data_IF_305969521157
#
_entry.id   IF_305969521157
#
_cell.length_a   1.000
_cell.length_b   1.000
_cell.length_c   1.000
_cell.angle_alpha   90.00
_cell.angle_beta   90.00
_cell.angle_gamma   90.00
#
_symmetry.space_group_name_H-M   'P 1'
#
loop_
_entity.id
_entity.type
_entity.pdbx_description
1 polymer ?
#
# COMPACT_ATOMS: atom_id res chain seq x y z
N UNK A 1 93.80 -169.54 -65.11
CA UNK A 1 93.21 -167.91 -64.83
C UNK A 1 93.90 -167.30 -63.64
N UNK A 2 95.08 -166.80 -63.56
CA UNK A 2 95.47 -165.65 -62.77
C UNK A 2 94.90 -164.86 -61.92
N UNK A 3 95.25 -164.61 -60.71
CA UNK A 3 93.94 -163.84 -59.59
C UNK A 3 94.56 -162.34 -59.86
N UNK A 4 94.87 -161.36 -61.10
CA UNK A 4 95.08 -160.59 -61.28
C UNK A 4 93.75 -160.26 -62.24
N UNK A 5 93.29 -161.11 -62.89
CA UNK A 5 92.09 -160.23 -63.81
C UNK A 5 91.23 -160.64 -62.96
N UNK A 6 90.67 -161.26 -61.83
CA UNK A 6 89.62 -161.07 -61.01
C UNK A 6 89.87 -160.09 -60.08
N UNK A 7 91.13 -159.94 -59.29
CA UNK A 7 91.21 -158.64 -58.84
C UNK A 7 91.04 -157.23 -59.45
N UNK A 8 91.21 -157.01 -60.80
CA UNK A 8 90.99 -156.50 -61.76
C UNK A 8 89.78 -156.12 -61.61
N UNK A 9 88.80 -156.90 -62.35
CA UNK A 9 87.13 -157.34 -62.47
C UNK A 9 86.99 -156.67 -61.20
N UNK A 10 87.38 -157.07 -60.10
CA UNK A 10 86.73 -156.54 -58.45
C UNK A 10 86.88 -155.29 -58.12
N UNK A 11 88.23 -154.24 -58.47
CA UNK A 11 87.92 -153.04 -58.62
C UNK A 11 87.46 -152.60 -59.60
N UNK A 12 87.06 -152.61 -60.71
CA UNK A 12 86.17 -152.09 -61.76
C UNK A 12 85.02 -152.14 -61.33
N UNK A 13 84.16 -153.35 -60.82
CA UNK A 13 83.25 -153.76 -60.24
C UNK A 13 83.03 -152.65 -59.23
N UNK A 14 83.92 -152.11 -58.29
CA UNK A 14 84.35 -151.78 -57.15
C UNK A 14 84.39 -149.89 -57.46
N UNK A 15 84.47 -149.51 -58.94
CA UNK A 15 84.89 -148.42 -59.44
C UNK A 15 83.34 -148.13 -60.04
N UNK A 16 82.75 -148.70 -60.59
CA UNK A 16 81.60 -148.48 -61.62
C UNK A 16 80.77 -148.21 -60.59
N UNK A 17 80.18 -149.48 -59.02
CA UNK A 17 79.57 -148.96 -58.18
C UNK A 17 79.96 -147.86 -57.16
N UNK A 18 81.00 -147.48 -57.02
CA UNK A 18 81.54 -146.03 -56.77
C UNK A 18 80.99 -145.19 -57.31
N UNK A 19 80.99 -145.08 -58.47
CA UNK A 19 80.80 -143.94 -59.67
C UNK A 19 79.32 -144.08 -59.83
N UNK A 20 78.37 -144.93 -60.15
CA UNK A 20 76.76 -145.27 -59.98
C UNK A 20 76.78 -143.84 -58.22
N UNK A 21 77.27 -144.71 -57.25
CA UNK A 21 76.90 -143.81 -56.26
C UNK A 21 76.95 -142.42 -55.86
N UNK A 22 78.49 -142.19 -56.86
CA UNK A 22 78.96 -140.36 -57.53
C UNK A 22 77.64 -139.99 -58.12
N UNK A 23 76.67 -140.59 -58.83
CA UNK A 23 76.40 -139.93 -59.87
C UNK A 23 74.85 -139.44 -58.99
N UNK A 24 74.02 -140.96 -57.91
CA UNK A 24 73.19 -140.73 -57.65
C UNK A 24 73.21 -139.76 -56.26
N UNK A 25 74.44 -139.33 -56.01
CA UNK A 25 74.71 -138.56 -54.65
C UNK A 25 75.21 -136.89 -55.62
N UNK A 26 75.74 -137.13 -56.73
CA UNK A 26 75.57 -135.90 -57.43
C UNK A 26 73.70 -135.66 -57.59
N UNK A 27 73.07 -136.58 -58.51
CA UNK A 27 71.63 -136.17 -58.96
C UNK A 27 70.62 -135.68 -57.30
N UNK A 28 71.01 -136.09 -56.23
CA UNK A 28 70.47 -135.81 -54.89
C UNK A 28 70.85 -134.54 -54.70
N UNK A 29 72.31 -133.90 -54.45
CA UNK A 29 72.93 -132.98 -54.33
C UNK A 29 72.37 -132.25 -55.12
N UNK A 30 72.06 -132.19 -56.58
CA UNK A 30 71.42 -131.26 -57.58
C UNK A 30 69.99 -130.73 -56.62
N UNK A 31 69.09 -131.95 -56.71
CA UNK A 31 68.07 -131.69 -56.45
C UNK A 31 67.30 -130.74 -54.91
N UNK A 32 68.81 -130.90 -54.50
CA UNK A 32 68.78 -130.46 -52.90
C UNK A 32 69.24 -128.99 -53.38
N UNK A 33 69.74 -128.63 -54.61
CA UNK A 33 70.05 -127.33 -54.97
C UNK A 33 68.94 -126.66 -55.56
N UNK A 34 68.08 -127.18 -56.51
CA UNK A 34 66.85 -126.79 -57.09
C UNK A 34 65.88 -126.40 -56.28
N UNK A 35 65.71 -127.53 -55.16
CA UNK A 35 64.95 -127.05 -54.06
C UNK A 35 65.51 -125.72 -53.06
N UNK A 36 66.38 -125.82 -53.11
CA UNK A 36 67.35 -124.55 -52.18
C UNK A 36 66.66 -123.37 -52.77
N UNK A 37 67.14 -123.20 -53.77
CA UNK A 37 66.60 -122.17 -55.36
C UNK A 37 65.36 -121.63 -54.91
N UNK A 38 64.45 -122.58 -55.31
CA UNK A 38 63.01 -122.28 -55.42
C UNK A 38 62.30 -121.61 -54.08
N UNK A 39 63.26 -122.32 -52.71
CA UNK A 39 62.89 -121.53 -51.50
C UNK A 39 63.83 -119.98 -51.57
N UNK A 40 64.75 -119.58 -51.92
CA UNK A 40 65.81 -118.56 -51.82
C UNK A 40 64.29 -117.48 -52.64
N UNK A 41 64.39 -118.25 -54.37
CA UNK A 41 63.30 -117.40 -55.44
C UNK A 41 61.42 -116.96 -54.42
N UNK A 42 61.09 -118.40 -53.25
CA UNK A 42 59.82 -117.77 -52.84
C UNK A 42 60.21 -116.78 -51.33
N UNK A 43 61.84 -116.86 -51.13
CA UNK A 43 61.85 -115.75 -49.91
C UNK A 43 61.98 -114.24 -50.40
N UNK A 44 62.66 -114.29 -51.60
CA UNK A 44 62.59 -112.78 -52.58
C UNK A 44 61.38 -112.42 -53.00
N UNK A 45 60.41 -113.28 -53.46
CA UNK A 45 59.18 -112.83 -53.74
C UNK A 45 58.41 -112.29 -52.28
N UNK A 46 58.79 -113.13 -51.23
CA UNK A 46 57.98 -112.34 -49.54
C UNK A 46 58.30 -111.01 -49.14
N UNK A 47 60.10 -110.99 -49.63
CA UNK A 47 60.66 -109.97 -49.20
C UNK A 47 60.16 -108.47 -49.66
N UNK A 48 60.16 -109.18 -51.27
CA UNK A 48 59.93 -107.69 -52.12
C UNK A 48 58.61 -107.47 -51.83
N UNK A 49 57.24 -108.44 -51.69
CA UNK A 49 56.12 -107.88 -51.23
C UNK A 49 56.14 -107.15 -49.66
N UNK A 50 56.70 -107.77 -48.64
CA UNK A 50 56.51 -107.25 -47.53
C UNK A 50 57.03 -106.02 -47.41
N UNK A 51 58.35 -105.54 -48.11
CA UNK A 51 58.64 -103.67 -48.55
C UNK A 51 57.75 -102.94 -48.77
N UNK A 52 57.45 -103.85 -50.31
CA UNK A 52 55.75 -102.99 -51.03
C UNK A 52 55.07 -102.37 -49.79
N UNK A 53 54.33 -103.43 -49.08
CA UNK A 53 53.67 -103.39 -47.77
C UNK A 53 53.82 -102.26 -47.17
N UNK A 54 55.19 -102.71 -46.11
CA UNK A 54 55.29 -101.52 -45.36
C UNK A 54 55.87 -100.36 -45.82
N UNK A 55 56.70 -100.09 -47.07
CA UNK A 55 56.69 -98.56 -48.00
C UNK A 55 55.42 -98.06 -48.11
N UNK A 56 54.38 -98.74 -48.39
CA UNK A 56 52.94 -98.41 -48.58
C UNK A 56 52.07 -98.07 -47.25
N UNK A 57 52.08 -98.56 -46.34
CA UNK A 57 51.58 -98.52 -45.04
C UNK A 57 52.62 -96.82 -44.32
N UNK A 58 53.51 -97.15 -44.69
CA UNK A 58 54.71 -95.42 -44.48
C UNK A 58 53.99 -94.51 -45.02
N UNK A 59 54.05 -94.66 -46.09
CA UNK A 59 53.78 -93.79 -47.05
C UNK A 59 52.23 -93.07 -46.28
N UNK A 60 51.15 -93.95 -45.94
CA UNK A 60 49.93 -93.74 -45.69
C UNK A 60 49.95 -93.04 -44.60
N UNK A 61 50.62 -93.69 -43.66
CA UNK A 61 50.84 -92.82 -42.31
C UNK A 61 51.62 -91.31 -42.56
N UNK A 62 52.36 -91.28 -43.30
CA UNK A 62 53.34 -89.72 -43.30
C UNK A 62 52.09 -89.11 -43.58
N UNK A 63 51.45 -89.74 -44.63
CA UNK A 63 50.62 -88.64 -45.76
C UNK A 63 49.45 -88.13 -44.47
N UNK A 64 48.45 -88.92 -43.35
CA UNK A 64 47.25 -88.76 -42.52
C UNK A 64 48.32 -88.12 -41.36
N UNK A 65 49.84 -88.30 -40.70
CA UNK A 65 50.05 -87.19 -40.28
C UNK A 65 50.46 -86.40 -40.84
N UNK A 66 50.50 -85.86 -42.10
CA UNK A 66 50.86 -84.18 -42.63
C UNK A 66 49.58 -83.33 -42.95
N UNK A 67 48.32 -84.39 -43.29
CA UNK A 67 46.74 -83.70 -43.40
C UNK A 67 47.12 -83.31 -41.62
N UNK A 68 47.24 -84.40 -40.37
CA UNK A 68 46.58 -83.99 -39.05
C UNK A 68 47.57 -82.32 -38.83
N UNK A 69 48.93 -82.52 -39.01
CA UNK A 69 49.64 -81.26 -38.26
C UNK A 69 49.15 -79.87 -39.56
N UNK A 70 48.85 -79.83 -40.71
CA UNK A 70 48.01 -79.06 -41.69
C UNK A 70 46.78 -78.52 -40.77
N UNK A 71 45.95 -79.60 -40.87
CA UNK A 71 44.75 -79.01 -39.53
C UNK A 71 45.43 -78.28 -38.16
N UNK A 72 46.07 -78.74 -37.45
CA UNK A 72 46.44 -78.13 -36.45
C UNK A 72 47.25 -76.73 -36.46
N UNK A 73 48.01 -76.80 -37.50
CA UNK A 73 48.69 -75.55 -37.83
C UNK A 73 47.46 -74.51 -38.37
N UNK A 74 46.52 -74.36 -38.87
CA UNK A 74 45.71 -73.97 -39.39
C UNK A 74 44.81 -73.33 -38.20
N UNK A 75 44.32 -74.40 -37.52
CA UNK A 75 43.53 -74.10 -35.82
C UNK A 75 44.58 -73.40 -35.00
N UNK A 76 45.74 -73.62 -34.59
CA UNK A 76 46.42 -72.63 -34.26
C UNK A 76 46.56 -71.32 -34.35
N UNK A 77 46.43 -70.99 -36.06
CA UNK A 77 46.61 -69.50 -36.74
C UNK A 77 45.49 -69.09 -36.41
N UNK A 78 44.30 -69.53 -36.12
CA UNK A 78 43.31 -68.99 -36.05
C UNK A 78 42.82 -68.62 -34.42
N UNK A 79 43.35 -69.90 -33.49
CA UNK A 79 43.58 -69.06 -32.41
C UNK A 79 44.37 -68.27 -32.12
N UNK A 80 45.14 -67.98 -32.97
CA UNK A 80 46.08 -66.79 -32.70
C UNK A 80 45.24 -65.55 -32.83
N UNK A 81 45.05 -65.69 -34.40
CA UNK A 81 44.07 -64.31 -34.74
C UNK A 81 43.09 -64.05 -33.78
N UNK A 82 42.14 -64.96 -33.18
CA UNK A 82 41.21 -64.80 -32.17
C UNK A 82 41.53 -63.96 -30.85
N UNK A 83 42.78 -64.54 -30.38
CA UNK A 83 43.44 -63.94 -29.39
C UNK A 83 43.77 -62.73 -29.22
N UNK A 84 44.63 -62.37 -30.60
CA UNK A 84 44.59 -60.98 -30.65
C UNK A 84 43.70 -59.98 -31.14
N UNK A 85 42.23 -60.44 -31.48
CA UNK A 85 41.70 -59.48 -31.62
C UNK A 85 40.61 -59.32 -30.31
N UNK A 86 40.38 -60.37 -29.57
CA UNK A 86 40.19 -60.61 -28.24
C UNK A 86 41.02 -59.59 -26.93
N UNK A 87 42.13 -59.49 -27.13
CA UNK A 87 43.17 -58.76 -26.70
C UNK A 87 43.02 -57.05 -27.14
N UNK A 88 42.80 -56.81 -28.51
CA UNK A 88 42.78 -55.92 -28.84
C UNK A 88 41.52 -55.07 -28.46
N UNK A 89 40.26 -56.16 -28.25
CA UNK A 89 38.97 -55.40 -28.24
C UNK A 89 39.02 -54.99 -26.23
N UNK A 90 39.39 -55.81 -25.54
CA UNK A 90 39.77 -56.36 -23.96
C UNK A 90 40.60 -54.48 -24.00
N UNK A 91 41.38 -54.51 -24.71
CA UNK A 91 42.13 -52.90 -24.39
C UNK A 91 41.31 -51.65 -24.75
N UNK A 92 41.00 -51.78 -26.01
CA UNK A 92 39.90 -50.43 -26.46
C UNK A 92 38.68 -50.09 -25.33
N UNK A 93 37.79 -51.41 -25.04
CA UNK A 93 37.01 -51.30 -23.58
C UNK A 93 37.75 -50.87 -22.26
N UNK A 94 38.71 -50.94 -22.20
CA UNK A 94 39.40 -50.74 -20.49
C UNK A 94 39.69 -49.29 -20.95
N UNK A 95 40.09 -48.45 -21.68
CA UNK A 95 40.25 -47.32 -22.55
C UNK A 95 38.86 -46.81 -22.07
N UNK A 96 38.24 -46.44 -22.73
CA UNK A 96 36.47 -46.19 -22.71
C UNK A 96 36.34 -46.51 -21.26
N UNK A 97 36.20 -47.45 -20.65
CA UNK A 97 35.66 -47.47 -19.38
C UNK A 97 36.58 -46.54 -18.38
N UNK A 98 38.13 -46.69 -18.98
CA UNK A 98 38.70 -45.20 -18.18
C UNK A 98 38.56 -43.67 -18.33
N UNK A 99 38.02 -43.57 -19.31
CA UNK A 99 37.68 -42.30 -20.07
C UNK A 99 36.43 -41.73 -18.72
N UNK A 100 35.56 -42.87 -19.19
CA UNK A 100 33.92 -42.79 -18.86
C UNK A 100 34.62 -42.31 -16.81
N UNK A 101 34.92 -43.42 -16.56
CA UNK A 101 35.29 -42.86 -14.94
C UNK A 101 36.01 -41.76 -14.86
N UNK A 102 37.04 -41.30 -15.72
CA UNK A 102 37.55 -39.68 -15.76
C UNK A 102 36.58 -38.61 -15.76
N UNK A 103 35.51 -38.68 -16.93
CA UNK A 103 34.58 -37.63 -17.02
C UNK A 103 33.79 -37.91 -15.87
N UNK A 104 33.00 -38.97 -15.42
CA UNK A 104 32.25 -39.28 -13.66
C UNK A 104 32.97 -38.67 -12.81
N UNK A 105 33.91 -38.69 -12.87
CA UNK A 105 34.42 -38.45 -11.63
C UNK A 105 35.18 -36.77 -11.74
N UNK A 106 35.17 -36.01 -12.64
CA UNK A 106 35.15 -34.71 -12.70
C UNK A 106 33.72 -33.89 -12.73
N UNK A 107 32.33 -34.56 -13.12
CA UNK A 107 31.53 -34.58 -12.89
C UNK A 107 31.37 -34.42 -11.22
N UNK A 108 31.15 -35.52 -10.70
CA UNK A 108 31.22 -35.80 -9.22
C UNK A 108 31.93 -34.36 -8.14
N UNK A 109 33.27 -33.93 -8.44
CA UNK A 109 34.06 -32.94 -8.29
C UNK A 109 33.36 -31.41 -8.78
N UNK A 110 32.39 -30.83 -9.80
CA UNK A 110 31.92 -29.81 -10.29
C UNK A 110 30.77 -30.20 -9.32
N UNK A 111 30.01 -31.26 -9.02
CA UNK A 111 28.54 -30.89 -8.81
C UNK A 111 28.67 -30.72 -6.94
N UNK A 112 30.20 -31.23 -6.54
CA UNK A 112 30.29 -30.77 -4.99
C UNK A 112 30.76 -29.64 -4.71
N UNK A 113 31.11 -28.76 -5.78
CA UNK A 113 31.66 -27.62 -5.36
C UNK A 113 30.42 -26.90 -5.62
N UNK A 114 29.56 -26.78 -7.14
CA UNK A 114 28.37 -26.30 -6.69
C UNK A 114 27.80 -26.43 -5.58
N UNK A 115 27.58 -27.62 -4.95
CA UNK A 115 26.96 -27.67 -3.97
C UNK A 115 27.30 -26.89 -2.60
N UNK A 116 28.35 -26.99 -2.15
CA UNK A 116 29.46 -26.18 -0.89
C UNK A 116 28.81 -24.67 -1.58
N UNK A 117 28.98 -24.27 -3.01
CA UNK A 117 28.54 -22.92 -2.93
C UNK A 117 26.61 -22.56 -2.54
N UNK A 118 26.23 -22.94 -2.81
CA UNK A 118 24.74 -23.60 -2.42
C UNK A 118 24.30 -23.26 -0.92
N UNK A 119 25.00 -23.85 -0.23
CA UNK A 119 25.30 -23.89 1.14
C UNK A 119 25.54 -22.79 1.46
N UNK A 120 26.75 -22.45 1.15
CA UNK A 120 27.25 -20.56 1.58
C UNK A 120 26.29 -19.52 1.24
N UNK A 121 25.76 -19.62 0.13
CA UNK A 121 24.52 -18.71 -0.36
C UNK A 121 23.28 -18.59 0.23
N UNK A 122 22.96 -19.59 1.16
CA UNK A 122 22.13 -20.37 1.75
C UNK A 122 22.36 -19.34 3.11
N UNK A 123 22.90 -20.36 4.34
CA UNK A 123 23.62 -19.84 5.04
C UNK A 123 23.62 -17.80 5.26
N UNK A 124 24.37 -17.06 4.14
CA UNK A 124 24.27 -15.88 3.83
C UNK A 124 22.51 -15.70 4.07
N UNK A 125 21.94 -15.86 3.22
CA UNK A 125 20.28 -15.62 3.01
C UNK A 125 19.56 -15.44 4.32
N UNK A 126 19.74 -16.99 4.80
CA UNK A 126 19.44 -17.07 6.43
C UNK A 126 20.10 -15.79 7.14
N UNK A 127 21.01 -15.41 7.42
CA UNK A 127 21.50 -14.14 8.07
C UNK A 127 20.91 -12.97 8.09
N UNK A 128 20.97 -12.77 6.86
CA UNK A 128 20.08 -11.55 6.00
C UNK A 128 18.64 -11.72 6.86
N UNK A 129 17.80 -12.75 6.69
CA UNK A 129 16.77 -13.25 7.19
C UNK A 129 16.54 -12.85 8.39
N UNK A 130 17.14 -13.28 9.25
CA UNK A 130 17.31 -13.36 10.32
C UNK A 130 17.96 -11.39 10.98
N UNK A 131 18.56 -10.99 9.83
CA UNK A 131 18.59 -9.55 10.30
C UNK A 131 17.34 -8.63 10.31
N UNK A 132 16.68 -8.94 9.03
CA UNK A 132 15.40 -8.25 9.15
C UNK A 132 14.57 -8.47 9.90
N UNK A 133 14.11 -9.57 10.36
CA UNK A 133 13.12 -10.33 11.57
C UNK A 133 13.61 -9.53 12.48
N UNK A 134 15.07 -9.42 13.22
CA UNK A 134 14.99 -8.92 14.44
C UNK A 134 15.55 -7.74 14.41
N UNK A 135 15.92 -6.63 13.46
CA UNK A 135 16.52 -5.34 13.15
C UNK A 135 14.90 -4.73 12.85
N UNK A 136 14.29 -4.84 11.61
CA UNK A 136 13.21 -4.21 10.71
C UNK A 136 11.89 -4.39 11.34
N UNK A 137 11.71 -5.37 11.62
CA UNK A 137 10.37 -5.98 11.90
C UNK A 137 10.19 -5.35 13.40
N UNK A 138 10.57 -4.79 14.18
CA UNK A 138 10.11 -4.60 15.32
C UNK A 138 10.18 -2.99 15.37
N UNK A 139 11.21 -2.30 14.78
CA UNK A 139 11.42 -1.03 14.70
C UNK A 139 9.90 -0.69 13.44
N UNK A 140 9.38 -1.45 12.56
CA UNK A 140 8.08 -0.87 11.84
C UNK A 140 7.23 -1.66 12.41
N UNK A 141 7.21 -1.90 13.58
CA UNK A 141 6.10 -2.50 14.27
C UNK A 141 5.80 -1.41 15.31
N UNK A 142 7.19 -0.90 15.91
CA UNK A 142 7.13 0.35 16.89
C UNK A 142 6.59 1.59 16.54
N UNK A 143 7.07 1.49 15.38
CA UNK A 143 6.49 2.71 14.77
C UNK A 143 5.26 2.51 14.40
N UNK A 144 4.59 1.94 13.70
CA UNK A 144 3.38 1.54 13.62
C UNK A 144 2.17 1.72 14.70
N UNK A 145 2.74 1.25 16.07
CA UNK A 145 2.19 1.17 17.18
C UNK A 145 2.54 3.14 17.92
N UNK A 146 2.89 3.68 17.31
CA UNK A 146 3.39 5.03 17.68
C UNK A 146 2.24 5.69 16.81
N UNK A 147 2.57 5.84 15.81
CA UNK A 147 1.53 6.36 14.85
C UNK A 147 -0.27 5.97 15.40
N UNK A 148 -0.55 4.45 15.70
CA UNK A 148 -1.45 4.20 15.88
C UNK A 148 -2.21 4.97 17.67
N UNK A 149 -1.20 5.39 18.12
CA UNK A 149 -1.34 5.89 19.47
C UNK A 149 -1.88 7.59 18.96
N UNK A 150 -0.92 8.00 18.58
CA UNK A 150 -0.91 9.46 17.91
C UNK A 150 -2.47 9.98 17.20
N UNK A 151 -2.54 8.64 16.21
CA UNK A 151 -3.90 8.78 15.29
C UNK A 151 -5.33 8.93 16.88
N UNK A 152 -5.54 7.95 17.53
CA UNK A 152 -5.88 8.10 18.75
C UNK A 152 -6.38 9.29 20.06
N UNK A 153 -5.04 9.93 20.24
CA UNK A 153 -4.76 11.28 20.54
C UNK A 153 -5.29 11.51 19.49
N UNK A 154 -5.04 12.28 18.39
CA UNK A 154 -5.80 13.11 17.70
C UNK A 154 -7.10 12.90 17.80
N UNK A 155 -7.96 11.61 17.33
CA UNK A 155 -9.40 11.47 17.01
C UNK A 155 -9.82 11.94 18.63
N UNK A 156 -9.35 11.40 19.73
CA UNK A 156 -10.16 11.70 21.16
C UNK A 156 -10.23 13.76 21.50
N UNK A 157 -8.79 13.98 20.59
CA UNK A 157 -8.31 15.64 20.73
C UNK A 157 -9.77 16.07 19.49
N UNK A 158 -10.29 15.62 18.50
CA UNK A 158 -10.82 15.82 17.45
C UNK A 158 -12.88 15.93 17.90
N UNK A 159 -12.46 14.90 18.88
CA UNK A 159 -14.22 14.84 19.28
C UNK A 159 -14.29 15.63 20.46
N UNK A 160 -13.42 15.93 21.00
CA UNK A 160 -13.81 16.88 22.17
C UNK A 160 -13.73 18.75 21.24
N UNK A 161 -13.19 18.72 20.39
CA UNK A 161 -13.06 20.45 19.86
C UNK A 161 -14.74 20.14 19.08
N UNK A 162 -15.09 18.81 18.53
CA UNK A 162 -16.93 19.05 18.12
C UNK A 162 -17.94 19.18 18.87
N UNK A 163 -17.30 18.48 20.00
CA UNK A 163 -17.81 18.70 21.56
C UNK A 163 -18.21 20.29 22.32
N UNK A 164 -17.06 20.91 21.96
CA UNK A 164 -17.33 22.10 22.43
C UNK A 164 -17.59 23.10 21.43
N UNK A 165 -17.45 23.37 20.14
CA UNK A 165 -17.93 23.76 18.74
C UNK A 165 -19.38 23.45 18.99
N UNK A 166 -20.30 22.01 19.36
CA UNK A 166 -21.64 22.46 19.33
C UNK A 166 -22.25 22.89 20.41
N UNK A 167 -21.51 23.08 21.91
CA UNK A 167 -21.79 23.87 23.25
C UNK A 167 -21.63 25.28 22.57
N UNK A 168 -20.87 25.83 21.99
CA UNK A 168 -20.65 27.02 21.92
C UNK A 168 -21.77 27.58 20.46
N UNK A 169 -22.29 26.98 19.88
CA UNK A 169 -23.46 27.09 18.72
C UNK A 169 -24.82 26.83 19.86
N UNK A 170 -24.99 25.94 20.88
CA UNK A 170 -26.28 26.22 21.31
C UNK A 170 -26.36 27.27 22.25
N UNK A 171 -25.00 27.74 22.72
CA UNK A 171 -25.13 29.14 23.75
C UNK A 171 -24.74 30.09 22.76
N UNK A 172 -24.69 30.40 21.48
CA UNK A 172 -24.66 31.29 20.74
C UNK A 172 -26.47 31.82 20.34
N UNK A 173 -27.09 30.68 20.00
CA UNK A 173 -27.97 30.46 19.64
C UNK A 173 -29.17 30.76 20.78
N UNK A 174 -29.18 30.33 21.73
CA UNK A 174 -29.55 30.80 22.95
C UNK A 174 -29.78 32.32 23.04
N UNK A 175 -28.46 32.48 23.16
CA UNK A 175 -27.98 34.09 23.68
C UNK A 175 -28.55 34.67 22.64
N UNK A 176 -28.72 34.78 21.20
CA UNK A 176 -29.60 35.63 19.71
C UNK A 176 -30.65 35.24 20.48
N UNK A 177 -31.28 34.03 20.52
CA UNK A 177 -32.97 33.82 21.25
C UNK A 177 -33.36 35.18 22.30
N UNK A 178 -32.18 35.33 23.11
CA UNK A 178 -32.55 35.83 24.48
C UNK A 178 -32.87 37.41 23.93
N UNK A 179 -31.48 37.48 23.57
CA UNK A 179 -31.49 39.28 22.53
C UNK A 179 -32.40 39.55 21.44
N UNK A 180 -33.24 38.64 21.25
CA UNK A 180 -34.53 38.60 20.04
C UNK A 180 -35.72 38.84 21.02
N UNK A 181 -35.83 38.53 22.42
CA UNK A 181 -37.06 38.56 22.99
C UNK A 181 -36.34 39.90 23.60
N UNK A 182 -35.67 40.30 24.13
CA UNK A 182 -35.15 41.56 24.74
C UNK A 182 -35.44 42.74 23.70
N UNK A 183 -35.16 42.64 22.75
CA UNK A 183 -35.11 43.68 21.46
C UNK A 183 -36.92 43.48 21.45
N UNK A 184 -37.51 42.95 21.35
CA UNK A 184 -39.26 42.67 21.17
C UNK A 184 -40.04 43.37 22.38
N UNK A 185 -39.37 42.94 23.66
CA UNK A 185 -40.35 43.70 24.55
C UNK A 185 -39.50 45.43 24.63
N UNK A 186 -38.76 45.55 24.60
CA UNK A 186 -38.43 47.02 23.91
C UNK A 186 -38.80 47.57 23.50
N UNK A 187 -39.19 47.03 22.42
CA UNK A 187 -39.85 47.49 21.30
C UNK A 187 -41.15 47.76 21.39
N UNK A 188 -42.43 47.15 22.14
CA UNK A 188 -43.62 46.92 22.32
C UNK A 188 -43.70 48.05 23.89
N UNK A 189 -42.64 48.00 24.24
CA UNK A 189 -42.65 49.30 25.64
C UNK A 189 -42.32 50.22 24.75
N UNK A 190 -41.82 50.55 23.98
CA UNK A 190 -41.39 51.87 22.98
C UNK A 190 -42.99 52.31 22.57
N UNK A 191 -43.69 51.19 21.78
CA UNK A 191 -44.71 51.37 21.26
C UNK A 191 -45.78 51.79 22.39
N UNK A 192 -45.57 51.10 23.32
CA UNK A 192 -47.10 51.46 24.56
C UNK A 192 -46.51 53.08 25.33
N UNK A 193 -45.40 53.74 25.30
CA UNK A 193 -44.81 54.90 25.68
C UNK A 193 -45.52 55.48 24.62
N UNK A 194 -44.95 55.52 23.37
CA UNK A 194 -45.40 56.31 22.16
C UNK A 194 -46.93 56.40 21.80
N UNK A 195 -48.01 55.78 22.28
CA UNK A 195 -49.49 55.40 22.49
C UNK A 195 -49.33 56.20 23.80
N UNK A 196 -48.83 55.92 24.39
CA UNK A 196 -49.08 56.96 25.94
C UNK A 196 -49.01 58.19 25.80
N UNK A 197 -47.85 58.48 25.40
CA UNK A 197 -47.71 60.01 25.14
C UNK A 197 -48.69 60.74 24.15
N UNK A 198 -48.75 60.05 22.66
CA UNK A 198 -50.00 60.73 22.09
C UNK A 198 -51.27 60.88 22.79
N UNK A 199 -51.51 60.42 23.68
CA UNK A 199 -52.84 60.39 23.74
C UNK A 199 -52.41 61.56 25.50
N UNK A 200 -51.59 61.33 25.76
CA UNK A 200 -51.36 62.40 26.60
C UNK A 200 -51.16 64.01 26.12
N UNK A 201 -50.83 64.00 24.76
CA UNK A 201 -50.91 65.42 23.90
C UNK A 201 -52.18 65.80 23.68
N UNK A 202 -52.77 64.75 22.81
CA UNK A 202 -54.58 64.87 22.90
C UNK A 202 -54.74 65.73 23.98
N UNK A 203 -54.83 64.72 25.01
CA UNK A 203 -55.63 65.35 26.21
C UNK A 203 -55.44 66.73 26.73
N UNK A 204 -54.07 66.73 26.26
CA UNK A 204 -53.66 68.56 27.12
C UNK A 204 -53.74 69.65 26.03
N UNK A 205 -53.72 68.69 24.53
CA UNK A 205 -54.40 69.94 23.47
C UNK A 205 -55.91 70.21 23.75
N UNK A 206 -56.65 69.61 24.10
CA UNK A 206 -58.13 69.37 24.61
C UNK A 206 -58.65 70.50 25.71
N UNK A 207 -57.30 69.89 26.75
CA UNK A 207 -57.40 70.97 27.96
C UNK A 207 -57.15 72.48 27.66
N UNK A 208 -56.14 72.41 26.51
CA UNK A 208 -55.59 73.55 26.41
C UNK A 208 -56.71 74.68 25.71
N UNK A 209 -56.98 74.26 24.85
CA UNK A 209 -58.23 74.69 23.65
C UNK A 209 -59.77 75.16 24.93
N UNK A 210 -59.78 73.78 25.50
CA UNK A 210 -61.37 73.98 26.39
C UNK A 210 -61.25 74.93 27.70
N UNK A 211 -59.99 74.62 28.35
CA UNK A 211 -60.23 75.27 29.77
C UNK A 211 -59.15 76.54 29.72
N UNK A 212 -57.97 75.91 29.73
CA UNK A 212 -56.68 77.08 29.99
C UNK A 212 -56.83 78.22 28.92
N UNK A 213 -57.10 78.01 27.59
CA UNK A 213 -57.24 79.45 26.85
C UNK A 213 -57.87 80.19 27.33
N UNK A 214 -59.21 79.71 26.90
CA UNK A 214 -60.66 80.36 27.43
C UNK A 214 -60.59 81.02 28.96
N UNK A 215 -60.33 80.17 29.89
CA UNK A 215 -59.90 81.21 31.26
C UNK A 215 -58.79 82.31 31.19
N UNK A 216 -57.92 82.24 30.18
CA UNK A 216 -56.84 83.15 30.34
C UNK A 216 -57.03 84.00 29.10
N UNK A 217 -57.97 83.70 28.33
CA UNK A 217 -58.60 85.42 27.21
C UNK A 217 -59.73 85.81 28.55
N UNK A 218 -60.30 85.35 29.07
CA UNK A 218 -61.48 86.08 30.04
C UNK A 218 -60.49 86.70 30.90
N UNK A 219 -59.55 86.08 31.55
CA UNK A 219 -58.65 86.96 33.02
C UNK A 219 -58.33 88.26 32.06
N UNK A 220 -58.04 88.35 31.08
CA UNK A 220 -57.07 89.30 30.22
C UNK A 220 -58.45 90.02 29.91
N UNK A 221 -59.48 90.36 29.31
CA UNK A 221 -60.12 90.85 28.51
C UNK A 221 -61.11 91.35 30.21
N UNK A 222 -61.53 91.04 30.77
CA UNK A 222 -61.90 91.39 32.35
C UNK A 222 -60.88 92.28 33.24
N UNK A 223 -60.11 92.79 32.52
CA UNK A 223 -58.97 93.92 33.62
C UNK A 223 -60.02 95.03 33.14
N UNK A 224 -60.23 95.66 34.15
CA UNK A 224 -60.90 97.19 34.49
C UNK A 224 -59.84 97.88 34.73
N UNK A 225 -58.59 98.08 35.47
CA UNK A 225 -57.41 98.80 35.37
C UNK A 225 -55.99 98.84 34.15
N UNK A 226 -56.62 98.97 33.59
CA UNK A 226 -55.71 98.78 32.12
C UNK A 226 -53.72 99.35 32.14
N UNK A 227 -54.18 100.45 33.02
CA UNK A 227 -52.99 101.36 33.05
C UNK A 227 -51.76 100.70 34.10
N UNK A 228 -52.37 99.77 34.97
CA UNK A 228 -51.79 99.33 35.86
C UNK A 228 -51.70 98.10 35.20
N UNK A 229 -52.40 97.29 34.71
CA UNK A 229 -51.64 95.84 33.69
C UNK A 229 -50.64 95.88 32.71
N UNK A 230 -50.92 96.96 32.40
CA UNK A 230 -49.64 97.54 31.53
C UNK A 230 -48.36 97.68 32.05
N UNK A 231 -48.42 98.86 33.07
CA UNK A 231 -46.97 99.07 33.82
C UNK A 231 -46.80 97.67 34.54
N UNK A 232 -47.35 96.89 35.25
CA UNK A 232 -47.18 95.11 35.46
C UNK A 232 -46.75 94.36 34.58
N UNK A 233 -47.36 94.18 33.27
CA UNK A 233 -46.56 93.52 32.45
C UNK A 233 -45.48 93.80 31.72
N UNK A 234 -45.06 95.53 31.45
CA UNK A 234 -43.90 96.01 31.24
C UNK A 234 -42.64 95.72 32.06
N UNK A 235 -43.05 95.51 33.14
CA UNK A 235 -42.08 95.27 34.22
C UNK A 235 -41.71 93.75 34.31
N UNK A 236 -43.13 92.85 33.86
CA UNK A 236 -42.83 91.20 33.93
C UNK A 236 -41.68 91.17 32.47
N UNK A 237 -42.09 91.90 31.35
CA UNK A 237 -41.14 92.37 30.08
C UNK A 237 -40.07 92.43 30.26
N UNK A 238 -39.68 93.47 31.13
CA UNK A 238 -38.39 93.72 31.51
C UNK A 238 -37.17 92.96 32.64
N UNK A 239 -38.23 92.47 33.41
CA UNK A 239 -37.36 91.50 34.54
C UNK A 239 -37.00 90.44 34.09
N UNK A 240 -38.06 89.55 32.99
CA UNK A 240 -37.15 88.46 32.37
C UNK A 240 -36.88 88.43 31.12
N UNK A 241 -36.46 90.12 30.79
CA UNK A 241 -35.51 89.99 29.17
C UNK A 241 -34.14 89.81 30.06
N UNK A 242 -33.84 89.63 31.54
CA UNK A 242 -32.87 89.96 31.78
C UNK A 242 -32.25 88.26 32.07
N UNK A 243 -32.88 87.31 32.56
CA UNK A 243 -32.35 86.87 33.14
C UNK A 243 -32.83 84.92 32.50
N UNK A 244 -34.00 84.81 32.20
CA UNK A 244 -34.67 83.26 31.55
C UNK A 244 -35.36 83.21 30.87
N UNK A 245 -36.51 84.24 30.27
CA UNK A 245 -37.08 83.56 28.75
C UNK A 245 -36.56 83.83 27.53
N UNK A 246 -35.43 84.26 27.54
CA UNK A 246 -34.45 84.21 26.31
C UNK A 246 -34.62 83.35 25.40
N UNK A 247 -34.77 82.06 26.04
CA UNK A 247 -34.35 80.75 25.69
C UNK A 247 -36.05 80.26 25.25
N UNK A 248 -37.20 81.22 25.54
CA UNK A 248 -38.46 80.41 25.62
C UNK A 248 -39.42 81.39 24.85
N UNK A 249 -39.26 81.16 23.35
CA UNK A 249 -39.97 82.14 22.38
C UNK A 249 -41.38 82.18 22.62
N UNK A 250 -41.75 81.34 22.97
CA UNK A 250 -43.38 81.28 22.71
C UNK A 250 -43.76 81.97 24.00
N UNK A 251 -43.34 82.06 25.16
CA UNK A 251 -43.45 82.79 26.77
C UNK A 251 -43.61 84.19 26.10
N UNK A 252 -42.33 84.66 25.48
CA UNK A 252 -41.82 86.05 24.66
C UNK A 252 -43.11 86.35 23.58
N UNK A 253 -43.60 85.82 22.82
CA UNK A 253 -44.67 85.69 21.87
C UNK A 253 -46.40 85.75 22.43
N UNK A 254 -46.25 84.97 23.86
CA UNK A 254 -48.33 85.59 23.94
C UNK A 254 -47.87 86.56 24.78
N UNK A 255 -46.50 87.24 25.59
CA UNK A 255 -46.68 88.27 26.51
C UNK A 255 -46.68 89.49 25.21
N UNK A 256 -45.73 89.56 24.44
CA UNK A 256 -46.04 90.49 23.38
C UNK A 256 -47.32 91.17 23.01
N UNK A 257 -48.51 89.80 22.81
CA UNK A 257 -49.39 89.76 22.21
C UNK A 257 -50.78 90.10 23.31
N UNK A 258 -50.14 90.23 24.40
CA UNK A 258 -51.09 90.69 25.45
C UNK A 258 -50.39 92.47 25.61
N UNK A 259 -49.32 92.55 25.73
CA UNK A 259 -49.01 93.81 25.31
C UNK A 259 -49.63 94.57 24.33
N UNK A 260 -49.43 94.04 23.40
CA UNK A 260 -50.10 94.90 21.72
C UNK A 260 -52.11 94.77 22.34
N UNK A 261 -52.16 93.61 22.89
CA UNK A 261 -53.97 93.80 22.80
C UNK A 261 -54.43 94.85 24.22
N UNK A 262 -53.58 95.06 25.33
CA UNK A 262 -53.86 96.11 26.09
C UNK A 262 -53.93 97.57 25.33
N UNK A 263 -52.38 97.77 24.86
CA UNK A 263 -52.16 98.95 24.26
C UNK A 263 -53.04 99.47 23.21
N UNK A 264 -54.03 98.63 22.21
CA UNK A 264 -54.62 98.75 21.20
C UNK A 264 -56.00 99.16 21.55
N UNK A 265 -56.62 98.99 22.14
CA UNK A 265 -57.67 98.95 22.99
C UNK A 265 -58.97 98.10 22.33
N UNK A 266 -58.34 96.53 21.66
CA UNK A 266 -58.76 95.89 21.00
C UNK A 266 -59.78 94.98 21.58
N UNK A 267 -60.94 94.67 21.35
CA UNK A 267 -61.93 93.52 22.08
C UNK A 267 -61.94 92.21 21.25
N UNK A 268 -60.65 92.31 20.69
CA UNK A 268 -60.52 90.66 19.91
C UNK A 268 -58.82 89.89 20.40
N UNK A 269 -58.14 90.02 21.76
CA UNK A 269 -57.33 89.32 21.87
C UNK A 269 -57.34 87.61 21.31
N UNK A 270 -58.56 87.28 21.53
CA UNK A 270 -58.90 85.77 21.18
C UNK A 270 -58.15 85.65 19.43
N UNK A 271 -59.13 86.45 18.67
CA UNK A 271 -58.72 86.06 17.72
C UNK A 271 -57.42 86.41 16.63
N UNK A 272 -56.15 87.49 17.48
CA UNK A 272 -55.08 87.09 17.55
C UNK A 272 -54.02 86.30 18.05
N UNK A 273 -55.02 85.64 19.35
CA UNK A 273 -53.97 84.59 20.00
C UNK A 273 -53.99 82.76 18.86
N UNK A 274 -55.36 83.08 18.50
CA UNK A 274 -55.38 81.38 18.49
C UNK A 274 -54.59 81.22 17.37
N UNK A 275 -54.84 81.81 15.80
CA UNK A 275 -53.67 81.62 14.69
C UNK A 275 -52.12 81.66 15.18
N UNK A 276 -51.80 82.86 16.04
CA UNK A 276 -50.21 82.55 16.52
C UNK A 276 -49.61 81.99 17.25
N UNK A 277 -50.51 80.51 18.25
CA UNK A 277 -50.57 79.72 18.67
C UNK A 277 -50.69 78.48 17.96
N UNK A 278 -51.08 78.28 16.68
CA UNK A 278 -50.81 76.95 15.96
C UNK A 278 -49.37 76.96 15.61
N UNK A 279 -48.23 77.31 15.53
CA UNK A 279 -47.08 77.18 15.08
C UNK A 279 -46.57 76.59 16.26
N UNK A 280 -46.64 76.50 17.25
CA UNK A 280 -46.11 75.89 18.38
C UNK A 280 -46.14 74.66 19.11
N UNK A 281 -45.55 73.64 20.06
CA UNK A 281 -46.00 72.71 20.34
C UNK A 281 -47.09 73.11 21.76
N UNK A 282 -47.67 72.43 21.72
CA UNK A 282 -49.15 72.40 22.65
C UNK A 282 -48.43 72.58 24.16
N UNK A 283 -47.39 71.68 24.42
CA UNK A 283 -46.85 71.37 25.52
C UNK A 283 -46.04 72.95 26.15
N UNK A 284 -45.25 73.41 25.16
CA UNK A 284 -45.07 75.01 25.34
C UNK A 284 -45.56 75.71 25.24
N UNK A 285 -47.18 75.80 24.52
CA UNK A 285 -48.21 76.85 24.66
C UNK A 285 -48.89 76.95 26.00
N UNK A 286 -49.49 75.47 26.75
CA UNK A 286 -49.61 75.17 28.05
C UNK A 286 -48.88 75.96 28.93
N UNK A 287 -47.58 75.06 28.78
CA UNK A 287 -46.87 76.19 29.79
C UNK A 287 -46.64 77.19 29.70
N UNK A 288 -46.45 78.20 28.69
CA UNK A 288 -46.45 79.50 28.75
C UNK A 288 -47.58 80.07 28.91
N UNK A 289 -48.78 80.02 28.60
CA UNK A 289 -49.65 80.43 29.42
C UNK A 289 -50.41 80.20 30.89
N UNK A 290 -49.33 78.98 31.66
CA UNK A 290 -49.52 78.57 32.63
C UNK A 290 -48.49 79.81 33.44
N UNK A 291 -47.40 79.64 33.01
CA UNK A 291 -46.33 80.64 33.61
C UNK A 291 -47.08 82.13 33.56
N UNK A 292 -47.62 82.31 32.67
CA UNK A 292 -47.54 84.17 32.25
C UNK A 292 -48.96 84.40 33.54
N UNK A 293 -49.68 83.26 33.52
CA UNK A 293 -51.19 83.73 34.12
C UNK A 293 -51.11 83.11 35.85
N UNK A 294 -50.26 82.65 36.46
CA UNK A 294 -49.24 82.44 37.27
C UNK A 294 -48.73 83.99 38.09
N UNK A 295 -48.11 84.50 37.29
CA UNK A 295 -47.29 85.53 37.53
C UNK A 295 -48.25 86.58 37.43
N UNK A 296 -49.38 87.20 37.01
CA UNK A 296 -50.32 88.18 36.58
C UNK A 296 -50.88 87.90 38.24
N UNK A 297 -51.54 86.63 38.09
CA UNK A 297 -52.72 86.72 39.24
C UNK A 297 -51.91 86.85 40.60
N UNK A 298 -50.97 86.40 40.32
CA UNK A 298 -50.08 85.72 42.57
C UNK A 298 -48.91 87.04 42.57
N UNK A 299 -48.28 87.92 41.84
CA UNK A 299 -47.88 88.72 41.31
C UNK A 299 -46.00 87.93 42.32
N UNK A 300 -45.92 87.03 42.11
CA UNK A 300 -45.10 85.87 42.63
C UNK A 300 -43.85 85.30 40.85
N UNK A 301 -43.10 85.53 41.49
CA UNK A 301 -42.09 84.51 40.44
C UNK A 301 -42.19 83.08 40.72
N UNK A 302 -42.29 82.12 39.65
CA UNK A 302 -42.12 80.68 39.69
C UNK A 302 -41.06 81.04 39.13
N UNK A 303 -40.15 80.26 39.94
CA UNK A 303 -38.81 79.84 39.06
C UNK A 303 -38.95 78.29 38.71
N UNK A 304 -37.92 77.96 37.81
CA UNK A 304 -38.15 76.23 36.95
C UNK A 304 -36.84 76.09 37.54
N UNK A 305 -36.43 74.91 38.30
CA UNK A 305 -35.44 74.09 38.37
C UNK A 305 -35.05 73.62 37.07
N UNK A 306 -33.47 73.01 36.88
CA UNK A 306 -32.95 72.33 35.65
C UNK A 306 -34.03 71.33 34.92
N UNK A 307 -34.60 70.76 35.52
CA UNK A 307 -35.42 69.73 35.38
C UNK A 307 -37.41 70.17 35.35
N UNK A 308 -37.19 71.47 34.82
CA UNK A 308 -38.54 71.90 34.49
C UNK A 308 -39.75 72.20 35.37
N UNK A 309 -39.57 71.48 36.57
CA UNK A 309 -40.73 71.95 37.86
C UNK A 309 -40.66 73.41 38.25
N UNK A 310 -41.67 73.81 38.70
CA UNK A 310 -42.13 75.50 39.03
C UNK A 310 -41.88 75.47 40.99
N UNK A 311 -41.11 75.74 40.84
CA UNK A 311 -40.77 76.14 42.35
C UNK A 311 -41.88 77.44 42.82
N UNK A 312 -42.44 77.74 43.81
CA UNK A 312 -42.60 78.91 44.77
C UNK A 312 -41.27 79.13 45.50
N UNK A 313 -41.35 80.25 45.09
CA UNK A 313 -40.51 81.74 45.42
C UNK A 313 -41.35 81.67 46.97
N UNK A 314 -40.73 81.62 48.38
CA UNK A 314 -41.40 82.04 49.51
C UNK A 314 -41.35 83.28 49.86
#
# INVERSE_FOLDING_TARGET
MTNWAKQTWERNQKAELRWEQAQTTIADQKNQIDDRQDEINLLRKRLERLTLEKEQTLKNAIEQHRERVNQLENTINQLQQGLKTAEKTSRQLLEELQNQLNERQAKIEELQQQSKQLIREKEQAEKLNQQLEQQRLPELQSELNQLKDRLTTLETANEKLENRLQKQQISHSQQQQNLQTQLKTAHEQIEHLTRQQRTAKVALSQWLQLELLEQFVNEIESIVNRQEALENIQRLQQKRLNEEWQNFPVHRHILQLIVNSLEQNHQQFRENLEPELETFEVIEIADAILAIRAEFKFHRIIQRDSAGDYIHGF
#
